data_IF_861512867326
#
_entry.id   IF_861512867326
#
_cell.length_a   1.000
_cell.length_b   1.000
_cell.length_c   1.000
_cell.angle_alpha   90.00
_cell.angle_beta   90.00
_cell.angle_gamma   90.00
#
_symmetry.space_group_name_H-M   'P 1'
#
loop_
_entity.id
_entity.type
_entity.pdbx_description
1 polymer ?
#
# COMPACT_ATOMS: atom_id res chain seq x y z
N UNK A 1 20.16 15.14 -11.30
CA UNK A 1 19.70 15.13 -10.83
C UNK A 1 19.14 14.84 -9.32
N UNK A 2 19.72 15.09 -8.94
CA UNK A 2 19.79 14.98 -8.26
C UNK A 2 17.90 14.82 -7.81
N UNK A 3 17.46 15.07 -8.24
CA UNK A 3 15.92 15.75 -7.97
C UNK A 3 15.38 14.10 -7.87
N UNK A 4 15.59 12.74 -8.04
CA UNK A 4 15.36 11.71 -8.48
C UNK A 4 14.37 11.04 -6.93
N UNK A 5 13.73 10.75 -7.35
CA UNK A 5 12.65 10.37 -6.02
C UNK A 5 13.38 9.07 -5.28
N UNK A 6 12.85 9.23 -3.95
CA UNK A 6 13.43 7.58 -2.99
C UNK A 6 13.02 6.73 -3.71
N UNK A 7 13.20 5.95 -3.56
CA UNK A 7 13.16 4.48 -4.03
C UNK A 7 11.98 3.87 -3.25
N UNK A 8 11.86 4.55 -1.78
CA UNK A 8 11.03 3.89 -0.74
C UNK A 8 10.93 5.18 -0.07
N UNK A 9 9.19 4.74 0.19
CA UNK A 9 8.61 5.75 1.39
C UNK A 9 7.93 5.09 1.87
N UNK A 10 7.67 5.83 3.21
CA UNK A 10 6.97 5.33 3.79
C UNK A 10 5.72 5.15 4.12
N UNK A 11 5.29 3.59 4.49
CA UNK A 11 3.82 3.09 4.19
C UNK A 11 2.67 4.16 4.56
N UNK A 12 2.79 5.31 5.57
CA UNK A 12 1.99 6.47 5.80
C UNK A 12 2.31 7.61 4.87
N UNK A 13 2.76 7.62 4.56
CA UNK A 13 3.26 8.69 3.22
C UNK A 13 2.61 8.09 1.76
N UNK A 14 2.79 6.74 1.47
CA UNK A 14 2.48 6.00 0.18
C UNK A 14 0.55 6.49 0.67
N UNK A 15 0.27 6.02 1.62
CA UNK A 15 -1.36 5.86 2.00
C UNK A 15 -1.79 7.35 1.62
N UNK A 16 -1.45 8.48 2.14
CA UNK A 16 -1.96 9.85 1.95
C UNK A 16 -1.59 10.37 0.13
N UNK A 17 0.00 9.95 -0.67
CA UNK A 17 0.05 9.87 -2.07
C UNK A 17 -1.61 9.13 -2.79
N UNK A 18 -1.43 7.98 -2.10
CA UNK A 18 -2.63 7.46 -3.13
C UNK A 18 -4.06 8.30 -2.60
N UNK A 19 -4.13 8.17 -1.03
CA UNK A 19 -5.82 8.53 -0.62
C UNK A 19 -6.03 9.91 -0.26
N UNK A 20 -5.10 10.34 -0.64
CA UNK A 20 -5.04 11.89 0.66
C UNK A 20 -5.76 11.95 2.23
N UNK A 21 -6.87 12.84 1.91
CA UNK A 21 -7.78 12.88 3.27
C UNK A 21 -8.10 11.55 3.86
N UNK A 22 -8.66 10.78 2.77
CA UNK A 22 -9.30 9.31 3.26
C UNK A 22 -8.08 8.50 3.36
N UNK A 23 -6.93 8.85 3.75
CA UNK A 23 -5.70 7.65 4.19
C UNK A 23 -6.30 6.85 5.39
N UNK A 24 -6.27 5.69 5.28
CA UNK A 24 -6.54 4.45 6.41
C UNK A 24 -5.44 4.94 7.76
N UNK A 25 -6.02 4.52 8.67
CA UNK A 25 -4.87 4.29 9.75
C UNK A 25 -3.96 3.45 9.64
N UNK A 26 -3.23 3.94 10.23
CA UNK A 26 -1.72 3.12 10.36
C UNK A 26 -2.07 1.42 10.72
N UNK A 27 -2.72 1.46 11.35
CA UNK A 27 -3.37 -0.22 11.85
C UNK A 27 -3.95 -0.89 10.75
N UNK A 28 -4.71 -0.23 9.69
CA UNK A 28 -5.36 -0.85 8.55
C UNK A 28 -4.23 -0.92 7.31
N UNK A 29 -3.49 -0.16 7.56
CA UNK A 29 -2.14 -0.30 6.53
C UNK A 29 -1.05 -1.49 6.71
N UNK A 30 -1.22 -1.38 8.30
CA UNK A 30 -0.48 -2.59 8.79
C UNK A 30 -1.02 -4.05 7.94
N UNK A 31 -2.22 -4.22 8.31
CA UNK A 31 -3.16 -5.57 7.96
C UNK A 31 -3.34 -5.38 6.49
N UNK A 32 -2.98 -4.38 5.77
CA UNK A 32 -2.81 -4.73 4.02
C UNK A 32 -1.83 -5.29 3.84
N UNK A 33 -0.75 -4.77 4.14
CA UNK A 33 0.84 -5.61 4.50
C UNK A 33 0.50 -7.64 4.81
N UNK A 34 -0.08 -7.12 5.65
CA UNK A 34 0.15 -8.63 6.47
C UNK A 34 -0.72 -9.42 5.23
N UNK A 35 -2.02 -9.19 4.39
CA UNK A 35 -2.40 -9.40 3.79
C UNK A 35 -1.96 -9.76 2.28
N UNK A 36 -1.05 -8.74 2.25
CA UNK A 36 -0.74 -9.03 0.77
C UNK A 36 -1.66 -7.89 -0.17
N UNK A 37 -2.29 -6.94 0.60
CA UNK A 37 -3.09 -6.39 -0.57
C UNK A 37 -1.98 -5.05 -0.94
N UNK A 38 -1.08 -4.73 -1.07
CA UNK A 38 -0.57 -3.28 -1.59
C UNK A 38 0.86 -4.36 -2.49
N UNK A 39 0.90 -3.76 -3.33
CA UNK A 39 1.86 -4.47 -4.53
C UNK A 39 2.69 -3.33 -5.08
N UNK A 40 4.25 -3.66 -4.96
CA UNK A 40 4.45 -4.63 -4.33
C UNK A 40 4.75 -4.11 -3.08
N UNK A 41 4.95 -5.28 -2.06
CA UNK A 41 4.89 -5.67 -0.73
C UNK A 41 5.75 -4.72 -0.01
N UNK A 42 5.54 -4.20 0.94
CA UNK A 42 6.18 -3.20 1.79
C UNK A 42 7.87 -3.70 2.84
N UNK A 43 8.14 -2.91 3.06
CA UNK A 43 9.75 -3.67 3.50
C UNK A 43 9.61 -3.24 4.60
N UNK A 44 10.31 -3.82 5.50
CA UNK A 44 10.40 -3.50 7.26
C UNK A 44 11.75 -2.88 7.61
N UNK A 45 12.00 -1.54 7.67
CA UNK A 45 13.24 -1.10 7.64
C UNK A 45 13.23 -0.78 9.32
N UNK A 46 13.94 -0.94 10.05
CA UNK A 46 13.75 -0.85 11.47
C UNK A 46 12.32 -1.37 11.80
N UNK A 47 11.68 -0.17 12.52
CA UNK A 47 10.47 -0.19 13.07
C UNK A 47 9.23 0.33 11.83
N UNK A 48 9.62 0.53 11.11
CA UNK A 48 8.95 0.97 10.25
C UNK A 48 9.02 0.09 8.82
N UNK A 49 7.68 0.41 8.48
CA UNK A 49 7.79 0.29 6.94
C UNK A 49 7.90 1.34 5.66
N UNK A 50 8.51 0.64 4.81
CA UNK A 50 8.45 1.18 3.64
C UNK A 50 8.02 0.97 2.43
N UNK A 51 7.52 1.44 1.64
CA UNK A 51 6.87 0.91 0.03
C UNK A 51 7.36 1.87 -1.37
N UNK A 52 7.27 1.24 -2.54
CA UNK A 52 7.72 1.61 -3.07
C UNK A 52 6.92 2.90 -3.60
N UNK A 53 6.67 4.10 -4.05
CA UNK A 53 6.18 4.93 -4.26
C UNK A 53 4.81 4.56 -5.73
N UNK A 54 4.93 3.89 -6.26
CA UNK A 54 4.50 3.14 -7.11
C UNK A 54 3.49 2.39 -6.51
N UNK A 55 3.79 1.78 -5.81
CA UNK A 55 3.05 0.61 -5.31
C UNK A 55 1.26 1.00 -5.49
N UNK A 56 0.60 0.21 -5.62
CA UNK A 56 -0.90 0.48 -5.65
C UNK A 56 -1.67 -0.75 -4.43
N UNK A 57 -3.02 -0.24 -4.39
CA UNK A 57 -3.91 -1.73 -3.24
C UNK A 57 -4.27 -2.73 -4.70
N UNK A 58 -4.26 -3.66 -3.73
CA UNK A 58 -4.96 -4.33 -4.80
C UNK A 58 -5.22 -5.28 -3.69
N UNK A 59 -6.79 -5.45 -3.56
CA UNK A 59 -7.36 -6.18 -2.24
C UNK A 59 -8.05 -7.26 -3.22
N UNK A 60 -7.78 -8.55 -2.81
CA UNK A 60 -7.49 -9.82 -3.60
C UNK A 60 -8.94 -10.33 -3.31
N UNK A 61 -9.41 -10.02 -1.71
CA UNK A 61 -10.71 -10.25 -1.82
C UNK A 61 -11.68 -9.86 -2.63
N UNK A 62 -11.52 -8.43 -2.72
CA UNK A 62 -12.63 -7.63 -3.28
C UNK A 62 -12.82 -8.02 -5.61
N UNK A 63 -11.60 -8.49 -5.61
CA UNK A 63 -11.25 -8.67 -7.11
C UNK A 63 -12.02 -10.23 -7.58
N UNK A 64 -11.18 -11.25 -6.25
CA UNK A 64 -12.29 -12.56 -6.46
C UNK A 64 -13.46 -12.70 -6.15
N UNK A 65 -14.64 -11.56 -5.60
CA UNK A 65 -15.67 -11.10 -5.27
C UNK A 65 -15.95 -10.96 -6.95
N UNK A 66 -15.67 -10.15 -7.06
CA UNK A 66 -16.53 -9.70 -8.68
C UNK A 66 -16.00 -10.94 -9.52
N UNK A 67 -14.89 -11.23 -9.90
CA UNK A 67 -14.87 -12.25 -10.99
C UNK A 67 -16.07 -13.81 -10.37
N UNK A 68 -16.27 -13.70 -9.44
CA UNK A 68 -16.96 -15.51 -9.22
C UNK A 68 -18.59 -14.20 -8.99
N UNK A 69 -18.53 -13.04 -8.75
CA UNK A 69 -20.04 -12.87 -8.92
C UNK A 69 -20.66 -12.62 -10.48
N UNK A 70 -20.39 -12.32 -10.17
CA UNK A 70 -20.83 -11.87 -10.35
C UNK A 70 -21.75 -11.74 -10.50
N UNK A 71 -22.16 -10.96 -10.82
CA UNK A 71 -22.66 -10.58 -10.71
C UNK A 71 -22.61 -9.90 -11.06
#
# INVERSE_FOLDING_TARGET
MATEQPKLIPLEAWAKQVFGEYAPHRNTLYNWRRFGWIVPAPIRIGNRYFVEPTAVYADTRGEMARRMGKR
#
